data_IF_579914534857
#
_entry.id   IF_579914534857
#
_cell.length_a   1.000
_cell.length_b   1.000
_cell.length_c   1.000
_cell.angle_alpha   90.00
_cell.angle_beta   90.00
_cell.angle_gamma   90.00
#
_symmetry.space_group_name_H-M   'P 1'
#
loop_
_entity.id
_entity.type
_entity.pdbx_description
1 polymer ?
#
# COMPACT_ATOMS: atom_id res chain seq x y z
N UNK A 1 -19.49 -15.75 -7.41
CA UNK A 1 -18.19 -14.97 -6.82
C UNK A 1 -18.31 -15.01 -5.27
N UNK A 2 -17.07 -15.32 -4.83
CA UNK A 2 -16.95 -15.15 -3.27
C UNK A 2 -16.82 -14.06 -2.67
N UNK A 3 -17.22 -13.68 -1.84
CA UNK A 3 -17.33 -12.05 -1.01
C UNK A 3 -16.15 -12.38 -0.10
N UNK A 4 -15.20 -11.14 -0.12
CA UNK A 4 -14.44 -11.22 1.44
C UNK A 4 -15.37 -10.63 2.40
N UNK A 5 -14.95 -11.04 3.56
CA UNK A 5 -15.89 -10.86 5.09
C UNK A 5 -14.89 -9.52 5.93
N UNK A 6 -15.12 -8.48 6.01
CA UNK A 6 -14.54 -7.73 6.63
C UNK A 6 -15.20 -7.97 8.74
N UNK A 7 -14.25 -8.13 9.29
CA UNK A 7 -14.05 -8.08 10.35
C UNK A 7 -12.96 -7.39 11.83
N UNK A 8 -12.77 -6.81 11.37
CA UNK A 8 -10.95 -5.89 11.44
C UNK A 8 -10.39 -6.90 12.41
N UNK A 9 -10.06 -8.02 11.65
CA UNK A 9 -8.94 -8.74 12.49
C UNK A 9 -7.70 -9.44 11.07
N UNK A 10 -9.08 -10.50 10.06
CA UNK A 10 -8.89 -11.01 9.58
C UNK A 10 -8.62 -10.62 7.62
N UNK A 11 -8.25 -9.37 7.89
CA UNK A 11 -7.83 -9.00 6.09
C UNK A 11 -6.89 -9.11 5.77
N UNK A 12 -6.67 -9.88 4.71
CA UNK A 12 -5.24 -10.14 4.00
C UNK A 12 -4.98 -9.05 3.17
N UNK A 13 -3.43 -8.86 3.16
CA UNK A 13 -2.63 -8.18 1.80
C UNK A 13 -3.26 -8.68 0.27
N UNK A 14 -3.28 -10.07 0.21
CA UNK A 14 -4.14 -10.54 -0.88
C UNK A 14 -5.62 -10.63 -1.20
N UNK A 15 -6.49 -10.25 -0.30
CA UNK A 15 -7.95 -9.96 -0.19
C UNK A 15 -8.09 -8.71 -0.64
N UNK A 16 -7.31 -7.97 0.10
CA UNK A 16 -7.00 -6.19 -0.54
C UNK A 16 -6.54 -6.21 -1.61
N UNK A 17 -5.65 -6.96 -2.66
CA UNK A 17 -5.43 -7.23 -4.19
C UNK A 17 -6.80 -7.62 -4.97
N UNK A 18 -7.61 -8.18 -4.15
CA UNK A 18 -8.76 -8.85 -4.69
C UNK A 18 -9.85 -8.16 -5.24
N UNK A 19 -9.95 -6.98 -4.06
CA UNK A 19 -10.87 -6.06 -3.88
C UNK A 19 -10.64 -4.78 -4.62
N UNK A 20 -9.54 -4.55 -4.45
CA UNK A 20 -9.05 -3.26 -5.17
C UNK A 20 -8.31 -2.86 -6.42
N UNK A 21 -8.12 -4.45 -7.06
CA UNK A 21 -8.05 -4.56 -8.82
C UNK A 21 -8.92 -5.67 -9.34
N UNK A 22 -9.47 -6.61 -8.29
CA UNK A 22 -9.83 -7.49 -9.02
C UNK A 22 -11.37 -7.39 -8.71
N UNK A 23 -11.78 -6.24 -8.14
CA UNK A 23 -13.20 -5.83 -8.02
C UNK A 23 -13.89 -7.17 -7.21
N UNK A 24 -13.14 -7.47 -6.34
CA UNK A 24 -14.41 -8.70 -5.32
C UNK A 24 -15.13 -8.07 -4.48
N UNK A 25 -16.25 -8.07 -4.52
CA UNK A 25 -17.59 -7.97 -3.72
C UNK A 25 -17.04 -7.98 -2.18
N UNK A 26 -17.12 -6.68 -1.31
CA UNK A 26 -17.17 -7.16 0.29
C UNK A 26 -18.36 -7.26 1.17
N UNK A 27 -18.68 -7.68 2.35
CA UNK A 27 -19.49 -7.56 2.97
C UNK A 27 -18.56 -7.93 4.68
N UNK A 28 -19.57 -6.88 5.64
CA UNK A 28 -19.30 -6.73 7.05
C UNK A 28 -19.97 -8.42 7.41
N UNK A 29 -19.22 -9.03 8.07
CA UNK A 29 -18.93 -10.11 8.69
C UNK A 29 -20.50 -9.99 10.29
N UNK A 30 -20.91 -11.05 10.13
CA UNK A 30 -21.57 -11.20 11.52
C UNK A 30 -20.66 -10.81 12.72
N UNK A 31 -19.87 -11.01 12.99
CA UNK A 31 -18.84 -10.75 14.43
C UNK A 31 -18.21 -9.94 13.98
N UNK A 32 -17.66 -8.55 12.85
CA UNK A 32 -17.55 -7.28 12.82
C UNK A 32 -18.98 -6.36 13.20
N UNK A 33 -20.19 -7.15 12.68
CA UNK A 33 -21.23 -6.26 13.29
C UNK A 33 -21.50 -6.30 13.94
N UNK A 34 -21.31 -6.95 14.77
CA UNK A 34 -21.38 -7.51 16.23
C UNK A 34 -20.66 -6.27 17.17
N UNK A 35 -19.26 -6.11 16.89
CA UNK A 35 -18.44 -5.49 17.20
C UNK A 35 -18.60 -4.19 17.36
N UNK A 36 -19.11 -3.78 15.91
CA UNK A 36 -19.44 -2.53 15.64
C UNK A 36 -20.81 -1.47 16.79
N UNK A 37 -21.61 -2.44 16.90
CA UNK A 37 -22.87 -2.29 17.58
C UNK A 37 -22.25 -1.93 18.91
N UNK A 38 -21.79 -2.95 19.67
CA UNK A 38 -21.08 -3.04 21.07
C UNK A 38 -20.45 -1.61 21.28
N UNK A 39 -19.63 -1.44 20.64
CA UNK A 39 -18.75 0.20 20.71
C UNK A 39 -19.81 1.56 20.55
N UNK A 40 -20.78 0.96 19.55
CA UNK A 40 -21.59 2.17 19.57
C UNK A 40 -22.53 2.20 20.86
N UNK A 41 -22.65 1.27 21.20
CA UNK A 41 -23.84 1.09 22.71
C UNK A 41 -22.60 1.81 24.06
N UNK A 42 -21.52 1.07 23.84
CA UNK A 42 -20.41 1.71 24.57
C UNK A 42 -20.01 3.25 24.77
N UNK A 43 -20.10 4.02 23.51
CA UNK A 43 -19.42 5.36 23.53
C UNK A 43 -21.03 6.20 23.93
N UNK A 44 -22.51 5.96 23.57
CA UNK A 44 -23.89 6.10 23.89
C UNK A 44 -23.99 6.11 25.54
N UNK A 45 -23.37 4.80 26.24
CA UNK A 45 -23.46 4.92 27.63
C UNK A 45 -22.09 5.91 28.52
N UNK A 46 -21.29 5.95 27.61
CA UNK A 46 -20.28 7.06 27.90
C UNK A 46 -20.85 8.48 28.17
N UNK A 47 -21.55 8.53 26.62
CA UNK A 47 -21.85 10.22 26.92
C UNK A 47 -22.97 10.53 27.49
N UNK A 48 -24.07 9.44 27.90
CA UNK A 48 -24.86 9.64 28.98
C UNK A 48 -24.36 10.09 30.57
N UNK A 49 -22.89 9.41 30.95
CA UNK A 49 -22.19 9.28 32.14
C UNK A 49 -21.25 10.72 31.96
N UNK A 50 -20.72 10.75 31.36
CA UNK A 50 -19.59 12.13 31.30
C UNK A 50 -19.96 13.17 30.57
N UNK A 51 -19.89 14.51 31.69
CA UNK A 51 -20.31 15.72 30.58
C UNK A 51 -19.81 15.77 29.23
N UNK A 52 -18.13 15.41 29.99
CA UNK A 52 -16.96 15.96 28.27
C UNK A 52 -16.37 14.85 27.96
N UNK A 53 -16.50 14.77 26.28
CA UNK A 53 -15.75 13.65 25.72
C UNK A 53 -15.44 14.06 24.62
N UNK A 54 -13.99 14.19 24.17
CA UNK A 54 -13.02 14.55 22.95
C UNK A 54 -13.80 14.16 22.13
N UNK A 55 -14.14 15.36 21.12
CA UNK A 55 -14.58 14.59 19.54
C UNK A 55 -15.73 14.26 19.29
N UNK A 56 -16.53 14.11 20.62
CA UNK A 56 -17.93 13.74 20.46
C UNK A 56 -19.10 14.35 20.92
N UNK A 57 -18.65 15.35 22.14
CA UNK A 57 -19.35 17.25 22.41
C UNK A 57 -18.53 18.02 22.42
N UNK A 58 -17.29 17.79 21.82
CA UNK A 58 -16.69 19.01 21.67
C UNK A 58 -15.99 18.95 20.59
N UNK A 59 -15.28 20.47 20.40
CA UNK A 59 -14.42 20.64 19.46
C UNK A 59 -13.20 20.10 18.95
N UNK A 60 -12.32 19.95 18.21
CA UNK A 60 -11.20 19.62 17.02
C UNK A 60 -10.30 19.83 18.07
N UNK A 61 -8.89 19.76 17.96
CA UNK A 61 -7.49 20.23 17.79
C UNK A 61 -7.50 21.10 19.29
N UNK A 62 -7.07 22.27 18.75
CA UNK A 62 -6.99 23.22 19.64
C UNK A 62 -8.19 24.21 20.45
N UNK A 63 -9.83 23.28 19.90
CA UNK A 63 -11.02 23.62 20.36
C UNK A 63 -11.26 23.06 20.85
N UNK A 64 -10.58 21.74 21.36
CA UNK A 64 -11.27 20.28 22.63
C UNK A 64 -11.54 20.60 23.61
N UNK A 65 -11.76 22.12 24.15
CA UNK A 65 -11.96 22.48 25.74
C UNK A 65 -13.58 22.79 25.28
N UNK A 66 -14.54 23.02 23.96
CA UNK A 66 -15.01 24.14 23.83
C UNK A 66 -16.49 23.10 23.70
N UNK A 67 -17.36 23.01 24.20
CA UNK A 67 -18.27 22.46 24.47
C UNK A 67 -19.66 22.29 23.16
N UNK A 68 -20.54 21.80 22.94
CA UNK A 68 -21.54 21.91 21.61
C UNK A 68 -22.92 21.20 22.37
N UNK A 69 -23.50 21.75 21.71
CA UNK A 69 -25.27 21.60 22.59
C UNK A 69 -25.33 20.50 21.17
N UNK A 70 -26.24 19.36 21.63
CA UNK A 70 -26.84 18.31 20.88
C UNK A 70 -27.42 18.65 19.41
N UNK A 71 -28.49 19.54 19.62
CA UNK A 71 -28.65 20.47 18.57
C UNK A 71 -27.60 20.69 16.93
N UNK A 72 -26.50 20.32 17.58
CA UNK A 72 -25.46 21.54 16.68
C UNK A 72 -24.45 19.80 16.38
N UNK A 73 -25.19 18.70 16.84
CA UNK A 73 -23.94 17.64 16.31
C UNK A 73 -23.65 17.22 14.99
N UNK A 74 -24.73 17.53 14.52
CA UNK A 74 -24.85 17.36 12.90
C UNK A 74 -23.75 18.25 12.12
N UNK A 75 -23.98 19.34 12.61
CA UNK A 75 -23.31 20.66 11.94
C UNK A 75 -22.03 20.42 11.91
N UNK A 76 -21.56 20.13 13.13
CA UNK A 76 -20.50 19.90 13.55
C UNK A 76 -19.24 18.99 12.98
N UNK A 77 -19.95 17.70 13.08
CA UNK A 77 -19.41 16.69 12.07
C UNK A 77 -19.26 17.02 10.15
N UNK A 78 -20.29 17.67 9.93
CA UNK A 78 -20.18 18.09 8.40
C UNK A 78 -19.14 19.06 8.50
N UNK A 79 -19.09 20.29 9.06
CA UNK A 79 -17.71 21.17 9.23
C UNK A 79 -16.49 20.92 9.40
N UNK A 80 -16.45 20.04 10.66
CA UNK A 80 -15.29 18.91 10.82
C UNK A 80 -15.02 18.79 9.05
N UNK A 81 -15.08 17.85 8.00
CA UNK A 81 -15.29 16.89 7.12
C UNK A 81 -14.86 18.21 6.28
N UNK A 82 -15.73 18.92 6.10
CA UNK A 82 -15.60 20.82 5.01
C UNK A 82 -13.98 21.26 5.08
N UNK A 83 -13.86 21.42 6.30
CA UNK A 83 -13.09 22.06 6.91
C UNK A 83 -11.22 21.01 6.56
N UNK A 84 -11.56 20.01 6.71
CA UNK A 84 -10.22 18.99 6.60
C UNK A 84 -9.94 18.69 5.10
N UNK A 85 -10.85 18.76 4.44
CA UNK A 85 -11.29 18.68 2.95
C UNK A 85 -10.19 19.62 2.34
N UNK A 86 -8.78 19.65 2.52
CA UNK A 86 -7.73 20.87 1.80
C UNK A 86 -6.65 19.73 1.26
N UNK A 87 -7.10 18.73 1.08
CA UNK A 87 -6.32 18.00 0.03
C UNK A 87 -5.50 18.60 -1.35
N UNK A 88 -4.47 18.40 -2.07
CA UNK A 88 -4.27 18.83 -3.59
C UNK A 88 -3.72 17.99 -4.26
N UNK A 89 -3.11 18.09 -5.36
CA UNK A 89 -2.39 17.34 -6.42
C UNK A 89 -3.55 16.44 -7.25
N UNK A 90 -2.95 15.66 -7.73
CA UNK A 90 -4.05 14.64 -8.41
C UNK A 90 -4.73 13.70 -7.56
N UNK A 91 -5.67 13.43 -8.41
CA UNK A 91 -6.80 12.41 -7.64
C UNK A 91 -5.87 10.70 -7.90
N UNK A 92 -6.26 10.51 -6.50
CA UNK A 92 -5.69 8.68 -6.15
C UNK A 92 -6.31 7.57 -7.32
N UNK A 93 -5.47 7.10 -7.69
CA UNK A 93 -5.90 5.95 -8.80
C UNK A 93 -7.13 5.29 -8.28
N UNK A 94 -8.15 4.75 -8.80
CA UNK A 94 -8.96 3.82 -8.99
C UNK A 94 -8.69 2.47 -7.54
N UNK A 95 -7.21 2.12 -7.88
CA UNK A 95 -6.85 1.07 -6.64
C UNK A 95 -6.35 1.45 -5.91
N UNK A 96 -6.13 2.71 -5.55
CA UNK A 96 -5.81 3.18 -4.54
C UNK A 96 -7.02 3.62 -3.73
N UNK A 97 -7.96 4.58 -3.81
CA UNK A 97 -8.92 4.78 -3.73
C UNK A 97 -10.19 3.94 -3.35
N UNK A 98 -10.31 2.36 -4.14
CA UNK A 98 -10.79 1.21 -3.67
C UNK A 98 -10.11 0.47 -2.56
N UNK A 99 -8.63 0.70 -2.27
CA UNK A 99 -8.34 -0.29 -0.92
C UNK A 99 -8.30 1.15 0.21
N UNK A 100 -8.93 1.90 0.14
CA UNK A 100 -8.90 3.25 1.01
C UNK A 100 -10.25 2.93 1.72
N UNK A 101 -11.02 2.51 0.78
CA UNK A 101 -12.71 2.23 0.92
C UNK A 101 -12.59 1.25 2.09
N UNK A 102 -12.15 -0.19 1.67
CA UNK A 102 -11.88 -1.02 2.15
C UNK A 102 -11.21 -1.05 3.50
N UNK A 103 -9.84 -0.47 3.89
CA UNK A 103 -8.91 -0.47 5.04
C UNK A 103 -9.73 0.26 5.51
N UNK A 104 -10.53 1.34 5.41
CA UNK A 104 -11.44 2.49 6.58
C UNK A 104 -12.71 1.78 7.07
N UNK A 105 -13.07 0.59 6.27
CA UNK A 105 -14.54 -0.57 6.48
C UNK A 105 -13.73 -1.26 7.55
N UNK A 106 -13.10 -2.05 7.00
CA UNK A 106 -12.22 -2.77 8.26
C UNK A 106 -12.03 -2.46 10.04
N UNK A 107 -11.24 -1.15 9.44
CA UNK A 107 -10.63 -0.50 10.88
C UNK A 107 -12.00 0.01 11.68
N UNK A 108 -13.25 0.52 10.95
CA UNK A 108 -14.36 0.69 11.55
C UNK A 108 -15.00 -0.70 12.01
N UNK A 109 -14.80 -2.05 11.73
CA UNK A 109 -15.64 -2.95 11.75
C UNK A 109 -14.88 -4.03 12.92
N UNK A 110 -13.18 -2.99 13.36
CA UNK A 110 -12.93 -3.57 14.73
C UNK A 110 -13.00 -3.33 15.63
N UNK A 111 -14.47 -2.62 15.80
CA UNK A 111 -15.40 -2.16 17.05
C UNK A 111 -14.64 -1.41 17.94
N UNK A 112 -13.96 -0.36 18.18
CA UNK A 112 -13.39 0.47 18.48
C UNK A 112 -13.77 2.01 18.54
N UNK A 113 -14.40 1.98 17.81
CA UNK A 113 -14.57 3.64 16.61
C UNK A 113 -15.70 4.10 17.51
N UNK A 114 -17.22 3.66 18.00
CA UNK A 114 -18.15 4.00 18.34
C UNK A 114 -19.04 4.46 17.37
N UNK A 115 -19.00 4.29 16.33
CA UNK A 115 -19.38 4.58 14.73
C UNK A 115 -20.97 3.56 14.50
N UNK A 116 -22.05 3.49 14.32
CA UNK A 116 -23.06 3.41 13.61
C UNK A 116 -22.95 2.38 12.71
N UNK A 117 -23.63 1.04 12.55
CA UNK A 117 -23.36 -0.09 11.68
C UNK A 117 -23.30 0.64 9.67
N UNK A 118 -23.82 1.28 9.46
CA UNK A 118 -24.74 1.87 8.52
C UNK A 118 -23.34 2.55 8.34
N UNK A 119 -22.50 3.47 8.83
CA UNK A 119 -21.06 3.70 8.56
C UNK A 119 -20.30 2.90 7.64
N UNK A 120 -20.15 1.73 7.71
CA UNK A 120 -19.52 0.80 7.88
C UNK A 120 -20.03 -0.01 6.68
N UNK A 121 -21.78 -0.36 6.42
CA UNK A 121 -22.00 -0.84 5.36
C UNK A 121 -22.07 0.18 4.25
N UNK A 122 -22.21 1.60 4.47
CA UNK A 122 -22.15 2.37 3.36
C UNK A 122 -20.91 2.37 2.63
N UNK A 123 -19.92 2.78 3.33
CA UNK A 123 -18.68 2.28 2.57
C UNK A 123 -18.77 1.07 1.91
N UNK A 124 -19.00 0.26 2.08
CA UNK A 124 -18.92 -1.66 1.79
C UNK A 124 -19.85 -1.31 0.24
N UNK A 125 -21.02 -0.26 0.46
CA UNK A 125 -21.88 0.09 -0.34
C UNK A 125 -21.44 0.42 -1.63
N UNK A 126 -20.62 1.65 -0.92
CA UNK A 126 -20.00 3.01 -1.91
C UNK A 126 -18.39 2.06 -2.74
N UNK A 127 -17.97 0.92 -2.15
CA UNK A 127 -16.90 0.33 -2.81
C UNK A 127 -17.53 -0.90 -3.47
N UNK A 128 -18.59 -1.69 -3.65
CA UNK A 128 -19.33 -2.88 -4.01
C UNK A 128 -20.03 -1.97 -4.95
N UNK A 129 -20.37 -0.96 -5.44
CA UNK A 129 -21.17 -0.04 -6.69
C UNK A 129 -19.95 0.69 -7.24
N UNK A 130 -18.67 0.77 -7.41
CA UNK A 130 -18.07 1.55 -7.34
C UNK A 130 -17.80 3.10 -8.02
N UNK A 131 -18.62 3.45 -6.36
CA UNK A 131 -18.32 5.04 -6.53
C UNK A 131 -17.07 5.30 -5.42
N UNK A 132 -16.78 5.85 -6.54
CA UNK A 132 -15.05 5.97 -5.99
C UNK A 132 -14.99 7.47 -5.41
N UNK A 133 -14.91 8.08 -4.16
CA UNK A 133 -14.02 9.54 -3.97
C UNK A 133 -12.94 10.42 -4.64
N UNK A 134 -13.43 11.72 -5.27
CA UNK A 134 -12.33 12.10 -6.15
C UNK A 134 -11.29 12.18 -4.61
N UNK A 135 -9.99 11.55 -4.35
CA UNK A 135 -9.22 12.18 -3.11
C UNK A 135 -7.85 12.61 -3.48
N UNK A 136 -7.25 13.61 -3.56
CA UNK A 136 -6.19 14.22 -4.16
C UNK A 136 -4.84 13.48 -3.06
N UNK A 137 -3.85 13.85 -3.91
CA UNK A 137 -3.12 12.12 -3.80
C UNK A 137 -1.95 13.25 -2.61
N UNK A 138 -1.93 14.68 -1.95
CA UNK A 138 -1.03 15.66 -1.58
C UNK A 138 -2.22 15.62 -0.23
N UNK A 139 -1.59 16.31 1.30
CA UNK A 139 -2.25 16.94 1.92
C UNK A 139 -1.78 16.08 3.30
N UNK A 140 -1.70 14.61 3.49
CA UNK A 140 -1.39 14.06 5.07
C UNK A 140 -0.18 14.38 4.96
N UNK A 141 0.07 14.69 6.40
CA UNK A 141 1.55 14.73 7.13
C UNK A 141 1.74 13.10 7.84
N UNK A 142 0.57 11.83 7.77
CA UNK A 142 0.11 11.04 8.40
C UNK A 142 0.87 11.29 10.12
N UNK A 143 1.02 12.11 10.48
CA UNK A 143 0.86 12.07 12.07
C UNK A 143 -0.14 12.29 12.67
N UNK A 144 -0.97 12.96 12.22
CA UNK A 144 -2.33 12.90 12.88
C UNK A 144 -3.59 12.46 12.17
N UNK A 145 -2.94 10.62 11.69
CA UNK A 145 -3.63 10.14 10.30
C UNK A 145 -3.68 10.64 9.42
N UNK A 146 -4.10 10.15 8.82
CA UNK A 146 -4.50 10.57 7.16
C UNK A 146 -6.09 11.88 6.98
N UNK A 147 -6.03 12.60 7.90
CA UNK A 147 -7.27 13.59 7.96
C UNK A 147 -7.73 13.76 6.94
N UNK A 148 -6.93 14.95 5.76
CA UNK A 148 -7.41 15.55 4.72
C UNK A 148 -7.46 14.69 3.74
N UNK A 149 -7.07 13.45 3.19
CA UNK A 149 -7.49 12.95 1.82
C UNK A 149 -8.96 11.59 2.24
N UNK A 150 -9.30 11.23 3.99
CA UNK A 150 -9.91 10.77 4.40
C UNK A 150 -11.53 11.83 4.42
N UNK A 151 -11.02 12.69 4.51
CA UNK A 151 -12.35 14.18 4.92
C UNK A 151 -12.72 14.07 2.89
N UNK A 152 -12.19 14.10 2.47
CA UNK A 152 -12.26 13.83 0.81
C UNK A 152 -13.57 12.57 0.35
N UNK A 153 -12.80 11.25 1.26
CA UNK A 153 -13.17 10.37 0.76
C UNK A 153 -14.73 10.74 1.46
N UNK A 154 -14.57 10.92 3.14
CA UNK A 154 -16.27 11.43 3.94
C UNK A 154 -17.45 11.82 3.50
N UNK A 155 -16.56 13.04 2.64
CA UNK A 155 -17.84 14.23 2.15
C UNK A 155 -18.46 12.99 1.34
N UNK A 156 -18.36 12.16 0.29
CA UNK A 156 -19.26 12.15 -0.90
C UNK A 156 -19.83 10.58 -0.10
N UNK A 157 -19.63 10.45 1.37
CA UNK A 157 -20.72 9.43 1.79
C UNK A 157 -21.97 10.48 2.44
N UNK A 158 -21.48 12.10 2.82
CA UNK A 158 -22.96 12.29 2.87
C UNK A 158 -23.39 13.69 1.46
N UNK A 159 -23.01 13.31 1.03
CA UNK A 159 -23.40 13.64 -0.63
C UNK A 159 -22.67 14.71 -1.29
N UNK A 160 -21.50 15.19 -0.67
CA UNK A 160 -20.85 16.35 -1.17
C UNK A 160 -19.39 16.26 -1.56
N UNK A 161 -18.90 16.63 -2.56
CA UNK A 161 -17.28 16.84 -2.87
C UNK A 161 -17.47 16.21 -4.18
N UNK A 162 -16.75 15.65 -4.61
CA UNK A 162 -16.79 14.69 -6.13
C UNK A 162 -16.89 13.57 -5.57
N UNK A 163 -17.07 12.28 -6.93
CA UNK A 163 -16.73 11.15 -7.23
C UNK A 163 -16.74 10.49 -8.14
N UNK A 164 -15.93 9.67 -8.62
CA UNK A 164 -15.81 9.04 -10.35
C UNK A 164 -17.37 7.64 -9.66
N UNK A 165 -17.92 7.80 -11.12
CA UNK A 165 -18.76 6.26 -11.54
C UNK A 165 -18.76 6.10 -12.73
N UNK A 166 -18.85 4.84 -12.68
CA UNK A 166 -18.54 4.38 -13.94
C UNK A 166 -17.32 5.36 -14.54
N UNK A 167 -16.49 5.51 -14.90
CA UNK A 167 -15.24 6.26 -15.35
C UNK A 167 -15.58 8.08 -15.52
N UNK A 168 -16.59 7.93 -15.21
CA UNK A 168 -16.82 9.67 -15.27
C UNK A 168 -16.59 10.55 -13.38
N UNK A 169 -15.93 11.62 -13.81
CA UNK A 169 -15.89 12.65 -12.71
C UNK A 169 -17.39 13.31 -12.54
N UNK A 170 -18.16 13.29 -11.45
CA UNK A 170 -19.35 13.95 -11.39
C UNK A 170 -19.10 14.44 -10.07
N UNK A 171 -20.19 15.49 -9.04
CA UNK A 171 -20.79 15.78 -7.87
C UNK A 171 -21.36 14.21 -7.21
N UNK A 172 -20.60 14.37 -5.98
CA UNK A 172 -21.08 12.99 -5.07
C UNK A 172 -22.37 12.90 -5.06
N UNK A 173 -23.35 13.67 -4.84
CA UNK A 173 -24.67 13.54 -4.84
C UNK A 173 -25.17 13.26 -6.02
N UNK A 174 -24.81 13.04 -7.34
CA UNK A 174 -25.33 12.37 -8.57
C UNK A 174 -24.35 11.39 -9.03
N UNK A 175 -23.38 10.81 -8.19
CA UNK A 175 -22.55 9.89 -8.20
C UNK A 175 -23.48 8.37 -7.54
N UNK A 176 -24.26 8.95 -5.72
CA UNK A 176 -24.94 8.18 -4.98
C UNK A 176 -25.93 7.75 -5.59
N UNK A 177 -26.93 8.82 -6.39
CA UNK A 177 -28.13 8.84 -6.70
C UNK A 177 -28.27 7.94 -8.03
N UNK A 178 -27.34 8.17 -8.78
CA UNK A 178 -26.95 6.91 -10.15
C UNK A 178 -27.14 5.80 -9.71
N UNK A 179 -25.95 5.55 -8.61
CA UNK A 179 -26.09 4.56 -7.95
C UNK A 179 -26.95 3.62 -7.02
N UNK A 180 -28.29 4.51 -6.89
CA UNK A 180 -29.19 4.12 -6.06
C UNK A 180 -28.44 4.17 -4.43
N UNK A 181 -27.66 4.61 -3.79
CA UNK A 181 -26.99 5.00 -2.37
C UNK A 181 -27.64 6.49 -1.99
N UNK A 182 -27.95 6.07 -0.45
CA UNK A 182 -28.78 7.53 -0.12
C UNK A 182 -27.53 8.35 1.15
N UNK A 183 -27.42 9.08 0.73
CA UNK A 183 -26.34 10.23 1.75
C UNK A 183 -26.64 9.63 3.26
N UNK A 184 -25.46 9.88 4.07
CA UNK A 184 -25.46 9.87 5.51
C UNK A 184 -25.89 10.69 6.10
N UNK A 185 -26.48 11.21 7.32
CA UNK A 185 -26.57 12.07 8.02
C UNK A 185 -25.43 11.47 9.34
N UNK A 186 -24.47 11.74 9.79
CA UNK A 186 -23.55 11.84 10.59
C UNK A 186 -24.09 12.15 12.07
N UNK A 187 -23.70 11.39 13.00
CA UNK A 187 -23.95 11.51 14.45
C UNK A 187 -23.08 11.78 15.42
N UNK A 188 -22.52 12.12 16.37
CA UNK A 188 -21.29 12.52 17.47
C UNK A 188 -20.34 11.13 17.24
N UNK A 189 -19.16 11.80 17.42
CA UNK A 189 -18.11 11.03 16.86
C UNK A 189 -17.78 10.77 15.18
N UNK A 190 -18.97 10.56 14.85
CA UNK A 190 -18.83 9.66 13.36
C UNK A 190 -17.67 10.32 12.03
N UNK A 191 -18.03 11.43 12.11
CA UNK A 191 -17.32 12.83 11.20
C UNK A 191 -15.21 12.30 11.28
N UNK A 192 -15.26 12.23 13.09
CA UNK A 192 -13.81 12.17 13.12
C UNK A 192 -13.45 10.63 13.03
N UNK A 193 -14.40 9.67 13.12
CA UNK A 193 -14.03 8.43 12.91
C UNK A 193 -13.77 8.11 11.42
N UNK A 194 -14.56 8.89 10.54
CA UNK A 194 -14.02 8.17 9.25
C UNK A 194 -13.13 9.66 8.88
N UNK A 195 -12.16 10.42 9.65
CA UNK A 195 -11.07 11.03 9.42
C UNK A 195 -9.61 10.25 9.60
N UNK A 196 -9.90 9.38 10.80
CA UNK A 196 -8.99 9.71 11.69
C UNK A 196 -8.27 8.04 11.50
N UNK A 197 -6.91 7.89 10.85
CA UNK A 197 -6.39 7.11 10.85
C UNK A 197 -5.37 7.16 10.16
N UNK A 198 -5.10 5.65 9.45
CA UNK A 198 -3.76 5.59 8.49
C UNK A 198 -4.41 4.88 7.37
N UNK A 199 -5.66 4.89 6.59
CA UNK A 199 -6.03 3.70 5.51
C UNK A 199 -5.47 4.80 4.39
N UNK A 200 -5.10 5.61 4.24
CA UNK A 200 -4.70 5.92 2.89
C UNK A 200 -3.03 5.68 3.01
N UNK A 201 -2.13 5.85 3.71
CA UNK A 201 -0.75 5.74 3.83
C UNK A 201 -0.61 4.15 3.75
N UNK A 202 -1.44 3.22 4.39
CA UNK A 202 -1.63 2.20 4.18
C UNK A 202 -2.07 1.33 3.20
N UNK A 203 -2.93 1.98 2.17
CA UNK A 203 -3.53 1.28 0.99
C UNK A 203 -2.41 1.63 -0.07
N UNK A 204 -1.51 2.66 0.00
CA UNK A 204 -0.62 3.25 -0.77
C UNK A 204 0.60 2.31 -1.03
N UNK A 205 0.94 2.16 0.56
CA UNK A 205 2.00 1.38 0.78
C UNK A 205 2.01 -0.42 0.83
N UNK A 206 1.02 -0.54 0.31
CA UNK A 206 0.43 -1.75 0.21
C UNK A 206 0.37 -2.54 -0.65
N UNK A 207 -0.51 -1.37 -1.69
CA UNK A 207 0.04 -1.67 -3.48
C UNK A 207 1.61 -1.77 -3.64
N UNK A 208 2.29 -0.78 -3.19
CA UNK A 208 3.86 -0.96 -3.27
C UNK A 208 4.19 -2.23 -3.13
N UNK A 209 4.41 -2.51 -1.88
CA UNK A 209 5.09 -3.82 -1.31
C UNK A 209 4.53 -5.27 -2.47
N UNK A 210 3.09 -5.69 -2.61
CA UNK A 210 2.58 -6.37 -3.20
C UNK A 210 3.36 -6.34 -5.09
N UNK A 211 3.89 -4.75 -5.40
CA UNK A 211 4.29 -4.90 -6.65
C UNK A 211 5.69 -5.17 -6.29
N UNK A 212 6.50 -4.63 -5.55
CA UNK A 212 7.44 -5.18 -4.97
C UNK A 212 7.98 -6.42 -4.97
N UNK A 213 7.26 -7.17 -4.20
CA UNK A 213 7.10 -8.92 -4.27
C UNK A 213 7.64 -9.45 -5.76
N UNK A 214 6.52 -8.80 -6.83
CA UNK A 214 6.82 -9.12 -8.04
C UNK A 214 7.99 -9.11 -8.37
N UNK A 215 8.82 -6.95 -8.48
CA UNK A 215 9.76 -7.22 -8.91
C UNK A 215 10.91 -7.45 -8.44
N UNK A 216 11.08 -8.20 -7.15
CA UNK A 216 11.96 -8.98 -6.76
C UNK A 216 11.94 -10.48 -7.63
N UNK A 217 10.90 -10.97 -7.84
CA UNK A 217 10.97 -12.21 -8.52
C UNK A 217 11.17 -11.94 -10.12
N UNK A 218 10.75 -10.70 -10.13
CA UNK A 218 10.98 -10.28 -11.99
C UNK A 218 12.62 -10.42 -12.26
N UNK A 219 13.25 -9.53 -11.44
CA UNK A 219 14.78 -9.36 -10.87
C UNK A 219 15.18 -10.77 -10.94
N UNK A 220 14.90 -12.00 -10.27
CA UNK A 220 15.69 -13.04 -10.35
C UNK A 220 15.59 -14.00 -12.02
N UNK A 221 14.48 -13.46 -12.57
CA UNK A 221 14.20 -14.43 -13.82
C UNK A 221 15.15 -13.16 -15.10
N UNK A 222 14.80 -11.92 -14.85
CA UNK A 222 15.73 -10.95 -15.47
C UNK A 222 17.43 -11.17 -15.50
N UNK A 223 17.93 -11.68 -13.84
CA UNK A 223 19.37 -11.76 -13.23
C UNK A 223 19.73 -13.21 -13.94
N UNK A 224 19.18 -14.17 -14.36
CA UNK A 224 19.13 -15.78 -14.56
C UNK A 224 19.40 -15.40 -15.81
N UNK A 225 18.48 -14.93 -16.97
CA UNK A 225 18.92 -14.49 -18.31
C UNK A 225 20.33 -14.12 -18.76
N UNK A 226 20.49 -12.84 -17.89
CA UNK A 226 21.76 -12.02 -17.81
C UNK A 226 22.81 -12.78 -17.55
N UNK A 227 22.90 -13.80 -16.56
CA UNK A 227 23.97 -14.72 -16.24
C UNK A 227 24.28 -16.10 -17.61
N UNK A 228 23.09 -16.10 -17.96
CA UNK A 228 23.27 -17.34 -19.19
C UNK A 228 23.95 -16.05 -20.22
N UNK A 229 23.20 -14.97 -20.74
CA UNK A 229 23.72 -14.51 -21.75
C UNK A 229 25.43 -13.89 -21.49
N UNK A 230 26.23 -13.73 -21.20
CA UNK A 230 27.25 -13.49 -20.15
C UNK A 230 27.76 -14.43 -19.66
N UNK A 231 27.54 -15.86 -20.25
CA UNK A 231 28.20 -17.05 -19.95
C UNK A 231 29.02 -16.95 -18.28
N UNK A 232 27.73 -16.36 -17.35
CA UNK A 232 28.61 -16.39 -15.77
C UNK A 232 28.27 -17.93 -15.18
N UNK A 233 28.79 -17.72 -13.77
CA UNK A 233 28.94 -19.29 -13.42
C UNK A 233 27.35 -19.59 -12.11
N UNK A 234 27.02 -20.39 -12.22
CA UNK A 234 26.25 -20.83 -11.10
C UNK A 234 26.80 -21.36 -9.78
N UNK A 235 28.04 -21.55 -9.68
CA UNK A 235 28.62 -21.80 -8.61
C UNK A 235 28.59 -20.83 -7.39
N UNK A 236 28.73 -19.37 -8.15
CA UNK A 236 28.59 -18.26 -6.83
C UNK A 236 27.35 -18.63 -5.93
N UNK A 237 26.36 -19.49 -5.95
CA UNK A 237 24.56 -19.23 -5.74
C UNK A 237 24.69 -21.06 -5.16
N UNK A 238 25.86 -21.32 -4.68
CA UNK A 238 25.93 -23.13 -4.18
C UNK A 238 25.14 -22.82 -2.99
N UNK A 239 24.66 -23.84 -2.22
CA UNK A 239 24.02 -24.16 -0.85
C UNK A 239 24.76 -23.94 0.16
N UNK A 240 26.03 -24.53 0.04
CA UNK A 240 27.25 -24.30 1.06
C UNK A 240 27.41 -22.92 1.13
N UNK A 241 27.76 -22.28 0.15
CA UNK A 241 28.23 -20.80 0.47
C UNK A 241 27.01 -19.83 1.12
N UNK A 242 25.93 -20.14 0.48
CA UNK A 242 24.64 -19.70 1.26
C UNK A 242 24.49 -19.95 2.71
N UNK A 243 24.73 -20.62 2.85
CA UNK A 243 24.71 -21.67 4.68
C UNK A 243 25.68 -21.30 5.50
N UNK A 244 27.19 -20.62 5.23
CA UNK A 244 28.06 -19.90 6.17
C UNK A 244 27.81 -18.64 5.94
N UNK A 245 26.55 -17.84 5.61
CA UNK A 245 26.17 -16.70 5.67
C UNK A 245 24.48 -16.77 5.57
N UNK A 246 24.00 -16.83 6.78
CA UNK A 246 22.45 -17.17 6.98
C UNK A 246 21.69 -16.41 7.08
N UNK A 247 21.83 -15.08 5.93
CA UNK A 247 20.25 -14.13 5.40
C UNK A 247 19.55 -15.25 4.67
N UNK A 248 18.23 -15.28 5.07
CA UNK A 248 17.65 -15.83 4.32
C UNK A 248 17.15 -15.15 3.11
N UNK A 249 16.85 -13.72 2.88
CA UNK A 249 16.63 -13.90 1.48
C UNK A 249 17.70 -13.44 0.29
N UNK A 250 18.97 -14.10 0.97
CA UNK A 250 19.98 -14.65 0.08
C UNK A 250 20.07 -16.19 -0.65
N UNK A 251 19.67 -16.78 0.82
CA UNK A 251 19.48 -18.32 0.48
C UNK A 251 18.45 -18.24 -0.81
N UNK A 252 17.53 -17.82 0.07
CA UNK A 252 15.86 -17.75 -0.79
C UNK A 252 15.98 -17.85 -2.47
N UNK A 253 17.52 -16.33 -2.87
CA UNK A 253 17.35 -16.25 -4.05
C UNK A 253 18.10 -17.09 -4.75
N UNK A 254 19.22 -17.64 -4.02
CA UNK A 254 20.14 -18.20 -4.22
C UNK A 254 19.26 -19.74 -4.72
N UNK A 255 18.79 -19.77 -4.12
CA UNK A 255 17.62 -20.89 -4.40
C UNK A 255 16.89 -21.13 -5.51
N UNK A 256 16.42 -19.80 -5.65
CA UNK A 256 15.43 -19.39 -6.66
C UNK A 256 16.26 -19.71 -8.59
N UNK A 257 17.70 -18.55 -7.94
CA UNK A 257 18.20 -18.11 -9.24
C UNK A 257 18.92 -20.14 -9.56
N UNK A 258 19.00 -20.83 -9.04
CA UNK A 258 19.45 -22.65 -9.05
C UNK A 258 18.95 -23.33 -9.81
N UNK A 259 17.35 -22.96 -9.31
CA UNK A 259 15.91 -23.76 -10.21
C UNK A 259 15.75 -22.89 -11.27
N UNK A 260 15.99 -21.99 -11.65
CA UNK A 260 15.48 -21.19 -12.69
C UNK A 260 17.20 -21.40 -13.96
N UNK A 261 18.21 -21.94 -13.70
CA UNK A 261 19.44 -22.07 -14.05
C UNK A 261 19.25 -24.03 -14.22
N UNK A 262 18.47 -24.34 -13.45
CA UNK A 262 18.48 -25.71 -13.89
C UNK A 262 18.63 -26.24 -15.43
N UNK A 263 20.06 -27.32 -15.48
CA UNK A 263 19.96 -28.05 -16.92
C UNK A 263 20.32 -26.51 -17.77
N UNK A 264 20.45 -25.63 -17.61
CA UNK A 264 21.12 -24.67 -18.63
C UNK A 264 22.10 -25.32 -19.35
N UNK A 265 21.89 -25.42 -21.01
CA UNK A 265 23.14 -25.66 -21.80
C UNK A 265 24.30 -24.78 -22.22
N UNK A 266 23.99 -23.76 -22.09
CA UNK A 266 24.46 -22.31 -21.48
C UNK A 266 25.73 -22.20 -20.54
N UNK A 267 25.00 -22.38 -19.37
CA UNK A 267 25.68 -22.59 -18.23
C UNK A 267 26.70 -23.83 -18.31
N UNK A 268 26.09 -24.72 -18.62
CA UNK A 268 27.13 -25.72 -19.09
C UNK A 268 28.47 -25.98 -19.72
N UNK A 269 27.82 -25.08 -21.40
CA UNK A 269 29.32 -25.06 -22.18
C UNK A 269 30.45 -24.29 -22.00
N UNK A 270 30.38 -23.75 -20.82
CA UNK A 270 31.36 -22.77 -20.15
C UNK A 270 31.91 -22.40 -18.98
N UNK A 271 31.62 -23.96 -18.05
CA UNK A 271 31.67 -24.73 -16.70
C UNK A 271 33.45 -24.77 -16.70
N UNK A 272 33.75 -25.00 -17.88
CA UNK A 272 35.62 -24.92 -17.54
C UNK A 272 36.42 -23.81 -18.38
N UNK A 273 35.34 -22.47 -18.47
CA UNK A 273 36.21 -21.45 -19.25
C UNK A 273 37.47 -20.94 -18.29
N UNK A 274 38.22 -20.22 -18.66
CA UNK A 274 39.33 -19.54 -18.24
C UNK A 274 38.79 -18.16 -17.25
N UNK A 275 37.40 -17.87 -17.29
CA UNK A 275 36.99 -17.19 -16.40
C UNK A 275 37.23 -17.09 -14.60
N UNK A 276 37.79 -16.73 -13.54
CA UNK A 276 37.97 -16.73 -12.55
C UNK A 276 36.67 -16.65 -12.01
N UNK A 277 36.36 -15.30 -11.91
CA UNK A 277 35.03 -14.67 -11.19
C UNK A 277 34.26 -13.59 -12.14
N UNK A 278 32.65 -13.88 -12.02
CA UNK A 278 31.80 -12.79 -12.18
C UNK A 278 32.14 -11.86 -11.76
N UNK A 279 31.63 -10.38 -12.44
CA UNK A 279 31.49 -9.28 -11.75
C UNK A 279 30.47 -9.60 -10.64
N UNK A 280 30.52 -8.51 -9.53
CA UNK A 280 29.66 -8.21 -9.16
C UNK A 280 27.77 -8.59 -8.82
N UNK A 281 27.81 -7.54 -10.56
CA UNK A 281 26.29 -7.91 -10.74
C UNK A 281 25.62 -8.91 -11.30
N UNK A 282 26.37 -10.30 -11.30
CA UNK A 282 26.46 -11.41 -11.63
C UNK A 282 26.23 -12.72 -10.27
N UNK A 283 27.55 -11.89 -9.81
CA UNK A 283 27.76 -12.93 -8.75
C UNK A 283 26.88 -12.31 -7.43
N UNK A 284 26.87 -11.55 -6.93
CA UNK A 284 25.96 -10.96 -6.18
C UNK A 284 25.37 -11.00 -6.07
N UNK A 285 23.88 -11.59 -7.11
CA UNK A 285 22.80 -11.72 -6.97
C UNK A 285 21.84 -12.20 -5.75
N UNK A 286 22.36 -13.08 -5.21
CA UNK A 286 21.87 -13.07 -4.30
C UNK A 286 21.68 -13.17 -2.94
N UNK A 287 23.14 -11.86 -2.73
CA UNK A 287 23.36 -10.75 -1.66
C UNK A 287 22.49 -9.62 -1.85
N UNK A 288 22.71 -9.20 -2.81
CA UNK A 288 22.10 -7.65 -3.00
C UNK A 288 20.63 -8.07 -3.41
N UNK A 289 19.99 -8.54 -4.33
CA UNK A 289 18.67 -9.20 -4.79
C UNK A 289 17.67 -9.83 -2.84
N UNK A 290 18.32 -10.45 -2.25
CA UNK A 290 18.26 -11.11 -1.72
C UNK A 290 18.06 -10.21 -0.01
N UNK A 291 18.87 -8.90 0.03
CA UNK A 291 19.02 -7.72 1.06
C UNK A 291 17.66 -6.80 0.66
N UNK A 292 17.47 -6.62 -0.20
CA UNK A 292 16.00 -5.86 -1.10
C UNK A 292 14.78 -6.56 -0.72
N UNK A 293 14.96 -8.37 -0.56
CA UNK A 293 13.85 -9.14 -0.52
C UNK A 293 13.35 -9.06 0.81
N UNK A 294 14.30 -9.53 2.17
CA UNK A 294 13.75 -9.25 3.53
C UNK A 294 13.42 -8.07 3.41
N UNK A 295 13.66 -6.28 3.06
CA UNK A 295 13.07 -5.76 3.53
C UNK A 295 11.76 -5.47 2.65
N UNK A 296 11.59 -6.28 1.79
CA UNK A 296 9.89 -6.46 1.07
C UNK A 296 9.16 -7.25 1.89
N UNK A 297 10.05 -8.36 2.61
CA UNK A 297 9.57 -9.37 3.16
C UNK A 297 8.63 -7.87 5.08
N UNK A 298 9.56 -7.41 5.05
CA UNK A 298 9.15 -6.73 6.17
C UNK A 298 8.43 -5.88 6.23
N UNK A 299 8.51 -5.33 5.37
CA UNK A 299 7.38 -4.23 4.83
C UNK A 299 5.84 -4.67 4.97
N UNK A 300 6.13 -6.28 4.42
CA UNK A 300 5.09 -6.73 3.95
C UNK A 300 4.29 -7.06 5.43
N UNK A 301 4.94 -7.44 6.30
CA UNK A 301 4.68 -7.82 7.52
C UNK A 301 3.98 -6.63 8.82
N UNK A 302 4.32 -5.44 8.19
CA UNK A 302 4.43 -4.06 8.80
C UNK A 302 2.91 -4.05 8.23
N UNK A 303 2.50 -3.66 6.72
CA UNK A 303 1.47 -3.49 6.55
C UNK A 303 0.36 -4.56 6.63
N UNK A 304 0.48 -5.92 6.82
CA UNK A 304 -0.31 -6.53 7.49
C UNK A 304 -0.73 -6.96 8.49
N UNK A 305 0.09 -6.10 9.91
CA UNK A 305 -0.63 -5.83 11.15
C UNK A 305 -1.55 -4.62 11.09
N UNK A 306 -0.99 -3.27 10.37
CA UNK A 306 -1.64 -2.17 9.92
C UNK A 306 -2.99 -1.91 9.54
N UNK A 307 -3.10 -3.17 8.64
CA UNK A 307 -4.66 -3.11 8.00
C UNK A 307 -5.81 -3.80 8.82
N UNK A 308 -5.19 -4.32 9.58
CA UNK A 308 -6.08 -4.75 10.79
C UNK A 308 -5.92 -4.55 12.42
N UNK A 309 -5.07 -3.35 12.36
CA UNK A 309 -5.11 -2.29 13.36
C UNK A 309 -6.59 -1.35 13.58
N UNK A 310 -6.83 -0.81 14.83
CA UNK A 310 -7.50 0.41 15.22
C UNK A 310 -6.75 1.35 15.24
N UNK A 311 -6.83 2.43 13.96
CA UNK A 311 -6.05 3.34 14.57
C UNK A 311 -6.71 5.01 14.31
N UNK A 312 -8.41 5.18 15.09
CA UNK A 312 -8.73 5.84 15.17
C UNK A 312 -8.37 6.86 16.34
N UNK A 313 -9.03 7.99 17.02
CA UNK A 313 -9.17 8.43 18.41
C UNK A 313 -10.12 9.18 18.39
N UNK A 314 -10.55 9.39 19.53
CA UNK A 314 -10.61 7.90 20.65
C UNK A 314 -10.72 6.88 20.37
N UNK A 315 -10.49 5.81 21.35
CA UNK A 315 -10.75 4.67 21.08
C UNK A 315 -11.97 4.31 22.12
N UNK A 316 -13.10 3.36 22.07
CA UNK A 316 -14.57 3.10 22.77
C UNK A 316 -14.11 2.04 23.35
N UNK A 317 -13.81 2.08 24.51
CA UNK A 317 -13.75 0.62 25.60
C UNK A 317 -15.19 0.13 26.34
N UNK A 318 -15.17 -0.42 26.94
CA UNK A 318 -16.59 -0.72 27.57
C UNK A 318 -17.01 0.39 28.72
N UNK A 319 -16.56 0.88 29.02
CA UNK A 319 -16.24 2.08 29.92
C UNK A 319 -15.83 3.55 29.86
N UNK A 320 -14.83 3.30 29.05
CA UNK A 320 -14.40 4.88 28.94
C UNK A 320 -13.61 4.79 27.20
N UNK A 321 -13.51 6.46 27.18
CA UNK A 321 -13.47 6.48 25.60
C UNK A 321 -11.43 7.41 26.04
N UNK A 322 -11.00 6.66 25.33
CA UNK A 322 -9.54 6.66 25.65
C UNK A 322 -8.74 7.41 24.37
N UNK A 323 -8.07 9.06 24.66
CA UNK A 323 -7.49 9.45 23.72
C UNK A 323 -5.86 9.23 23.99
N UNK A 324 -5.81 8.73 22.40
CA UNK A 324 -4.46 7.93 22.00
C UNK A 324 -3.54 8.72 20.87
N UNK A 325 -2.36 8.01 20.54
CA UNK A 325 -1.61 8.51 19.41
C UNK A 325 -1.66 7.18 18.20
N UNK A 326 -2.59 6.24 18.52
CA UNK A 326 -2.57 5.29 17.24
C UNK A 326 -2.40 5.79 16.14
N UNK A 327 -3.24 6.79 15.72
CA UNK A 327 -3.17 7.40 14.38
C UNK A 327 -1.66 8.04 13.96
N UNK A 328 -0.74 7.46 14.52
CA UNK A 328 0.42 7.73 14.02
C UNK A 328 0.84 6.87 13.01
N UNK A 329 1.26 7.37 11.97
CA UNK A 329 1.73 6.42 11.03
C UNK A 329 3.26 6.16 10.81
N UNK A 330 4.04 6.56 12.27
CA UNK A 330 5.36 6.33 11.91
C UNK A 330 6.16 4.72 11.30
N UNK A 331 4.91 3.83 11.44
CA UNK A 331 5.39 2.24 11.65
C UNK A 331 5.54 2.14 9.76
N UNK A 332 4.59 3.19 9.20
CA UNK A 332 4.28 2.89 7.45
C UNK A 332 5.03 3.99 7.48
N UNK A 333 5.37 4.85 7.33
CA UNK A 333 6.54 5.51 6.89
C UNK A 333 7.42 5.22 7.11
N UNK A 334 8.32 4.97 7.86
CA UNK A 334 9.97 3.95 8.12
C UNK A 334 9.82 2.93 6.74
N UNK A 335 8.47 1.95 7.09
CA UNK A 335 8.10 1.06 5.82
C UNK A 335 8.18 0.95 4.90
N UNK A 336 7.48 2.70 4.54
CA UNK A 336 7.45 3.44 3.11
C UNK A 336 9.06 3.68 2.45
N UNK A 337 9.95 4.56 3.49
CA UNK A 337 11.08 4.87 3.22
C UNK A 337 12.22 3.62 2.69
N UNK A 338 12.36 2.23 3.78
CA UNK A 338 13.12 1.44 3.58
C UNK A 338 12.74 0.31 2.24
N UNK A 339 11.30 0.59 1.75
CA UNK A 339 10.81 -0.22 0.73
C UNK A 339 11.10 0.96 -0.68
N UNK A 340 11.28 1.74 -0.53
CA UNK A 340 12.02 3.44 -1.98
C UNK A 340 13.24 2.74 -1.73
N UNK A 341 13.92 2.48 -0.82
CA UNK A 341 15.24 1.76 -0.88
C UNK A 341 15.95 0.91 -1.46
N UNK A 342 15.10 -0.19 -1.02
CA UNK A 342 15.17 -1.83 -1.79
C UNK A 342 15.09 -1.61 -2.69
N UNK A 343 14.08 -0.89 -3.60
CA UNK A 343 13.22 -0.78 -5.20
C UNK A 343 14.38 -0.41 -5.78
N UNK A 344 15.11 1.01 -5.25
CA UNK A 344 15.65 1.63 -5.93
C UNK A 344 17.15 0.66 -6.41
N UNK A 345 17.65 0.08 -5.19
CA UNK A 345 18.79 -1.10 -5.37
C UNK A 345 17.95 -2.14 -6.42
N UNK A 346 17.36 -3.11 -6.24
CA UNK A 346 17.18 -3.45 -7.32
C UNK A 346 17.34 -3.22 -9.23
N UNK A 347 16.60 -1.71 -8.62
CA UNK A 347 16.69 -1.06 -10.47
C UNK A 347 17.81 -0.94 -10.33
N UNK A 348 18.83 -0.02 -9.80
CA UNK A 348 20.09 0.25 -10.55
C UNK A 348 20.71 -1.38 -10.15
N UNK A 349 21.18 -2.27 -9.69
CA UNK A 349 21.30 -3.56 -9.82
C UNK A 349 21.31 -4.31 -11.26
N UNK A 350 19.94 -4.20 -11.76
CA UNK A 350 19.55 -4.33 -13.00
C UNK A 350 19.76 -3.94 -13.93
N UNK A 351 19.85 -2.22 -13.65
CA UNK A 351 20.74 -1.47 -14.92
C UNK A 351 22.14 -2.09 -15.13
N UNK A 352 22.87 -1.53 -14.28
CA UNK A 352 24.10 -2.17 -14.14
C UNK A 352 24.26 -3.08 -14.73
N UNK A 353 23.53 -4.64 -14.86
CA UNK A 353 23.44 -5.56 -15.59
C UNK A 353 23.45 -5.28 -17.08
N UNK A 354 22.63 -4.45 -17.41
CA UNK A 354 22.28 -4.37 -18.63
C UNK A 354 23.10 -3.31 -19.49
N UNK A 355 24.01 -2.86 -18.75
CA UNK A 355 24.96 -1.56 -19.12
C UNK A 355 26.36 -2.95 -19.45
N UNK A 356 26.22 -3.79 -18.94
CA UNK A 356 27.41 -4.52 -18.89
C UNK A 356 27.32 -5.44 -20.53
N UNK A 357 25.79 -5.72 -20.04
CA UNK A 357 25.46 -6.68 -21.54
C UNK A 357 25.76 -5.94 -22.68
N UNK A 358 25.43 -4.71 -22.68
CA UNK A 358 25.67 -3.97 -24.02
C UNK A 358 27.03 -3.50 -24.55
N UNK A 359 27.92 -3.59 -22.93
CA UNK A 359 29.48 -2.85 -23.86
C UNK A 359 30.57 -4.21 -24.40
N UNK A 360 30.87 -4.30 -25.61
CA UNK A 360 31.36 -5.18 -26.17
C UNK A 360 32.85 -5.34 -24.92
N UNK A 361 33.84 -4.71 -24.40
CA UNK A 361 34.64 -5.00 -23.96
C UNK A 361 33.99 -5.94 -22.84
N UNK A 362 33.04 -5.83 -21.57
CA UNK A 362 32.75 -6.49 -20.83
C UNK A 362 31.85 -7.63 -21.15
N UNK A 363 31.28 -7.96 -22.31
CA UNK A 363 30.11 -8.82 -22.38
C UNK A 363 30.58 -10.25 -23.24
N UNK A 364 31.73 -10.04 -24.12
CA UNK A 364 31.90 -10.45 -25.54
C UNK A 364 31.23 -10.66 -26.17
N UNK A 365 30.13 -9.68 -26.22
CA UNK A 365 29.16 -9.93 -27.00
C UNK A 365 29.06 -8.27 -28.56
N UNK A 366 28.84 -8.91 -29.98
CA UNK A 366 28.65 -7.24 -30.12
C UNK A 366 28.38 -6.35 -29.97
N UNK A 367 28.83 -5.08 -29.69
CA UNK A 367 28.12 -3.66 -28.88
C UNK A 367 27.42 -3.27 -28.97
N UNK A 368 26.22 -2.96 -28.17
CA UNK A 368 24.96 -3.08 -28.11
C UNK A 368 23.67 -3.87 -28.62
N UNK A 369 24.42 -5.20 -28.21
CA UNK A 369 23.44 -6.63 -29.08
C UNK A 369 23.33 -6.38 -30.62
N UNK A 370 24.18 -5.07 -31.25
CA UNK A 370 23.41 -5.55 -32.67
C UNK A 370 24.56 -6.43 -33.19
N UNK A 371 23.22 -6.62 -34.98
CA UNK A 371 23.71 -6.89 -35.93
C UNK A 371 24.93 -5.82 -36.50
N UNK A 372 25.81 -5.77 -37.62
CA UNK A 372 26.37 -4.98 -38.45
C UNK A 372 26.82 -3.75 -37.63
N UNK A 373 27.49 -3.68 -36.49
CA UNK A 373 27.65 -2.42 -35.90
C UNK A 373 28.00 -1.54 -36.93
N UNK A 374 27.88 0.27 -36.41
CA UNK A 374 27.85 1.27 -37.19
C UNK A 374 26.92 1.58 -37.98
N UNK A 375 25.87 0.48 -38.55
CA UNK A 375 24.69 0.97 -39.75
C UNK A 375 23.79 0.87 -38.42
N UNK A 376 24.09 -0.07 -37.33
CA UNK A 376 22.68 -0.34 -36.89
C UNK A 376 23.12 -0.11 -35.25
N UNK A 377 22.06 0.87 -34.38
CA UNK A 377 22.87 1.21 -32.84
C UNK A 377 22.21 0.37 -31.97
N UNK A 378 21.56 -0.89 -32.08
CA UNK A 378 20.67 -1.82 -31.36
C UNK A 378 20.30 -1.20 -29.93
N UNK A 379 20.85 -1.66 -29.15
CA UNK A 379 19.77 -0.96 -27.54
C UNK A 379 20.59 -0.19 -26.51
N UNK A 380 21.81 0.31 -27.92
CA UNK A 380 22.58 1.93 -27.06
C UNK A 380 21.42 3.08 -26.54
N UNK A 381 20.36 3.17 -27.26
CA UNK A 381 19.89 4.39 -26.80
C UNK A 381 19.40 3.73 -25.19
N UNK A 382 18.50 2.72 -25.33
CA UNK A 382 17.41 2.08 -24.37
C UNK A 382 18.53 1.75 -23.00
N UNK A 383 19.72 1.48 -23.12
CA UNK A 383 20.51 1.47 -22.38
C UNK A 383 20.67 2.75 -21.37
N UNK A 384 20.43 4.19 -22.48
CA UNK A 384 20.48 5.35 -21.46
C UNK A 384 18.94 5.46 -21.11
N UNK A 385 18.00 5.38 -21.58
CA UNK A 385 17.08 5.23 -20.57
C UNK A 385 16.46 4.43 -19.64
N UNK A 386 17.13 3.22 -19.92
CA UNK A 386 17.42 2.16 -18.38
C UNK A 386 18.48 2.97 -17.08
N UNK A 387 19.51 3.68 -17.57
CA UNK A 387 20.03 4.66 -16.92
C UNK A 387 19.68 5.37 -15.66
N UNK A 388 18.76 6.61 -16.99
CA UNK A 388 17.92 7.73 -16.77
C UNK A 388 16.79 7.15 -15.41
N UNK A 389 16.55 6.33 -15.48
CA UNK A 389 15.32 5.63 -14.41
C UNK A 389 15.67 5.04 -13.26
N UNK A 390 16.94 4.14 -13.89
CA UNK A 390 17.67 3.92 -12.55
C UNK A 390 17.83 5.04 -11.52
N UNK A 391 18.75 6.39 -12.35
CA UNK A 391 19.11 8.01 -11.64
C UNK A 391 18.15 8.20 -11.03
N UNK A 392 16.38 8.41 -11.59
CA UNK A 392 15.38 9.05 -11.24
C UNK A 392 15.24 8.47 -9.54
N UNK A 393 15.01 6.79 -8.87
CA UNK A 393 14.92 6.68 -8.23
C UNK A 393 15.77 6.82 -6.91
N UNK A 394 17.02 7.66 -7.54
CA UNK A 394 18.16 8.02 -5.81
C UNK A 394 17.92 9.22 -5.63
N UNK A 395 16.70 10.41 -5.97
CA UNK A 395 16.73 11.65 -5.59
C UNK A 395 15.45 11.28 -4.34
#
# INVERSE_FOLDING_TARGET
MKKIYVDGENLTMNDMISVSRNHVKIALSKKGRKKVFESRKNLEKIVERQRVVYGINTGFGELCSVKIPPSKIEELQKNLLRSHAVGVGNPLSEEIVRAVLLLRANALSKGFSGVRIEIVEKLIEMLNKNVLPVIPEKGSVGASGDLAPLAHMALTLIGEGEAFFNGERMKSKDALKKAGIKPLKLESKEGLALINGTSVMTAVLALSVYDAEKLVKNSEIAGSMSLEALKGTDKAFDPEVMQVRKHKGQIDVAHNLRLLLKNSEIIKSHRNCQKIQDAYTLRCMPQVIGASKEVVDWVKKVVEIEINSATDNPLIFENESISSGNFHGQPIAFAADFLGIAVSEIGDFSERRTARMTDSKLSNLPPFLTKKSGLNSGFMTTQYTAAALASENKV
#
